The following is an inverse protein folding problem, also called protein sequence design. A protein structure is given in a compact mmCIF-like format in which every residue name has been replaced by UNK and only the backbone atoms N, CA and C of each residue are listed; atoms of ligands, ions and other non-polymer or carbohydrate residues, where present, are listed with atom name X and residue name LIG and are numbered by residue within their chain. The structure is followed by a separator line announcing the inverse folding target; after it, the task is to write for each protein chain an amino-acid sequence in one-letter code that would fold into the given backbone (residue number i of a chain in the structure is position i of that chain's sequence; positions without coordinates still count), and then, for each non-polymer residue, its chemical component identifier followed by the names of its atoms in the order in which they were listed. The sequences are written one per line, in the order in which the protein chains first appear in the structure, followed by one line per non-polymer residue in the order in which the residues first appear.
data_IF_798036110034
#
_entry.id   IF_798036110034
#
_cell.length_a   1.000
_cell.length_b   1.000
_cell.length_c   1.000
_cell.angle_alpha   90.00
_cell.angle_beta   90.00
_cell.angle_gamma   90.00
#
_symmetry.space_group_name_H-M   'P 1'
#
loop_
_entity.id
_entity.type
_entity.pdbx_description
1 polymer ?
#
# COMPACT_ATOMS: atom_id res chain seq x y z
N UNK A 1 43.08 48.11 -20.11
CA UNK A 1 43.34 50.12 -20.39
C UNK A 1 41.54 50.57 -20.30
N UNK A 2 41.68 51.53 -19.08
CA UNK A 2 40.52 52.66 -19.13
C UNK A 2 39.43 51.76 -17.71
N UNK A 3 39.71 51.92 -16.69
CA UNK A 3 39.58 52.79 -15.93
C UNK A 3 37.88 54.04 -15.38
N UNK A 4 37.49 53.65 -14.15
CA UNK A 4 37.17 54.79 -13.18
C UNK A 4 35.44 55.05 -13.97
N UNK A 5 34.09 55.01 -12.95
CA UNK A 5 34.75 55.89 -11.65
C UNK A 5 33.71 55.80 -10.60
N UNK A 6 33.87 55.95 -9.54
CA UNK A 6 32.85 56.13 -8.40
C UNK A 6 31.50 57.31 -8.58
N UNK A 7 30.32 57.19 -7.77
CA UNK A 7 29.91 57.81 -7.21
C UNK A 7 29.51 57.39 -5.98
N UNK A 8 29.91 57.96 -4.79
CA UNK A 8 29.54 58.14 -3.81
C UNK A 8 27.68 58.59 -3.42
N UNK A 9 27.23 59.09 -3.12
CA UNK A 9 25.97 59.71 -2.54
C UNK A 9 25.48 59.85 -1.22
N UNK A 10 25.87 60.27 -0.40
CA UNK A 10 25.17 60.70 1.24
C UNK A 10 24.32 61.69 1.05
N UNK A 11 23.25 60.98 1.62
CA UNK A 11 21.84 62.50 1.74
C UNK A 11 21.75 61.70 3.59
N UNK A 12 21.31 62.78 4.10
CA UNK A 12 21.40 62.57 5.77
C UNK A 12 20.11 62.25 6.48
N UNK A 13 20.13 62.34 7.71
CA UNK A 13 19.09 61.33 8.75
C UNK A 13 17.54 63.00 8.51
N UNK A 14 16.80 62.74 8.52
CA UNK A 14 15.68 63.10 9.77
C UNK A 14 14.83 62.18 10.63
N UNK A 15 14.94 62.24 11.74
CA UNK A 15 13.93 61.74 12.67
C UNK A 15 12.92 62.10 12.89
N UNK A 16 11.86 61.42 12.72
CA UNK A 16 10.36 61.56 13.61
C UNK A 16 10.30 60.65 14.79
N UNK A 17 10.40 61.41 15.75
CA UNK A 17 9.32 59.99 16.63
C UNK A 17 8.12 60.25 16.69
N UNK A 18 7.19 58.99 17.01
CA UNK A 18 5.61 58.69 17.00
C UNK A 18 5.22 57.67 17.70
N UNK A 19 4.71 57.63 18.48
CA UNK A 19 3.45 56.72 19.14
C UNK A 19 3.68 55.16 19.15
N UNK A 20 4.28 54.38 20.10
CA UNK A 20 3.94 53.06 20.62
C UNK A 20 2.47 53.04 20.20
N UNK A 21 2.33 52.03 19.68
CA UNK A 21 0.64 51.21 19.27
C UNK A 21 0.98 49.87 19.00
N UNK A 22 0.56 49.39 20.18
CA UNK A 22 0.42 48.15 20.97
C UNK A 22 -0.55 46.82 19.26
N UNK A 23 0.14 46.61 18.57
CA UNK A 23 0.04 45.80 17.62
C UNK A 23 0.34 44.38 17.72
N UNK A 24 -0.34 43.56 18.96
CA UNK A 24 0.38 42.11 18.97
C UNK A 24 0.59 41.58 17.32
N UNK A 25 1.48 40.43 17.33
CA UNK A 25 1.77 39.93 16.68
C UNK A 25 1.27 38.57 16.76
N UNK A 26 0.29 38.57 16.44
CA UNK A 26 -0.49 36.98 16.06
C UNK A 26 0.57 36.19 15.37
N UNK A 27 1.71 35.46 16.61
CA UNK A 27 2.34 34.76 15.90
C UNK A 27 1.18 33.90 15.14
N UNK A 28 1.83 33.55 13.74
CA UNK A 28 0.63 32.44 13.38
C UNK A 28 1.78 30.97 13.21
N UNK A 29 1.62 30.45 14.52
CA UNK A 29 1.98 28.97 14.73
C UNK A 29 1.68 28.40 13.33
N UNK A 30 2.69 28.12 12.15
CA UNK A 30 1.99 27.06 11.58
C UNK A 30 2.64 25.98 12.19
N UNK A 31 1.22 25.27 12.23
CA UNK A 31 1.16 24.05 12.86
C UNK A 31 2.14 22.75 11.85
N UNK A 32 2.87 22.63 12.97
CA UNK A 32 4.33 21.62 11.43
C UNK A 32 3.02 20.37 11.28
N UNK A 33 2.90 20.53 10.16
CA UNK A 33 2.11 19.18 9.97
C UNK A 33 2.66 17.80 10.13
N UNK A 34 2.45 17.08 10.59
CA UNK A 34 3.46 15.84 11.32
C UNK A 34 3.07 14.71 9.66
N UNK A 35 3.89 14.36 9.72
CA UNK A 35 3.26 13.07 8.35
C UNK A 35 4.04 11.67 9.08
N UNK A 36 3.33 11.25 8.92
CA UNK A 36 3.27 9.47 9.20
C UNK A 36 3.27 8.33 7.75
N UNK A 37 4.17 8.14 7.25
CA UNK A 37 4.20 7.07 6.30
C UNK A 37 5.01 6.30 6.49
N UNK A 38 3.46 5.25 5.79
CA UNK A 38 3.17 4.11 5.65
C UNK A 38 3.01 2.86 4.46
N UNK A 39 4.03 2.18 4.58
CA UNK A 39 4.23 1.43 3.08
C UNK A 39 3.51 -0.06 3.38
N UNK A 40 2.41 -0.45 2.19
CA UNK A 40 1.22 -0.81 2.55
C UNK A 40 1.39 -1.96 1.38
N UNK A 41 0.95 -3.41 1.78
CA UNK A 41 0.58 -3.98 0.57
C UNK A 41 -0.60 -3.48 -0.71
N UNK A 42 -0.07 -3.66 -2.05
CA UNK A 42 -1.37 -3.15 -2.69
C UNK A 42 -2.87 -3.72 -2.76
N UNK A 43 -3.34 -4.79 -1.94
CA UNK A 43 -4.27 -5.55 -1.71
C UNK A 43 -5.08 -4.14 -1.09
N UNK A 44 -4.43 -3.72 -0.35
CA UNK A 44 -4.56 -3.04 1.00
C UNK A 44 -5.01 -1.42 0.65
N UNK A 45 -5.15 -1.29 -0.66
CA UNK A 45 -5.29 -0.03 -0.44
C UNK A 45 -6.49 0.86 -0.17
N UNK A 46 -7.47 0.09 -0.36
CA UNK A 46 -9.18 1.01 -0.16
C UNK A 46 -9.17 0.96 1.25
N UNK A 47 -8.69 -0.21 2.05
CA UNK A 47 -9.02 -0.82 3.49
C UNK A 47 -8.32 0.61 4.11
N UNK A 48 -7.29 0.54 4.05
CA UNK A 48 -5.90 1.22 4.86
C UNK A 48 -5.97 2.76 4.10
N UNK A 49 -6.71 3.20 2.72
CA UNK A 49 -6.96 5.10 2.91
C UNK A 49 -8.50 5.51 3.71
N UNK A 50 -9.06 3.99 4.16
CA UNK A 50 -10.17 4.29 5.12
C UNK A 50 -9.86 4.70 6.21
N UNK A 51 -8.75 3.75 6.92
CA UNK A 51 -8.40 3.82 8.38
C UNK A 51 -7.02 4.83 8.49
N UNK A 52 -6.86 5.34 7.53
CA UNK A 52 -5.59 6.44 6.98
C UNK A 52 -6.69 7.98 7.58
N UNK A 53 -7.81 8.24 7.08
CA UNK A 53 -8.93 9.13 7.43
C UNK A 53 -9.25 9.26 8.53
N UNK A 54 -9.36 7.58 9.07
CA UNK A 54 -10.14 7.75 10.33
C UNK A 54 -8.76 8.22 11.20
N UNK A 55 -7.91 7.35 11.13
CA UNK A 55 -6.22 8.14 11.97
C UNK A 55 -6.02 9.82 12.00
N UNK A 56 -6.37 10.44 10.58
CA UNK A 56 -6.00 11.77 10.65
C UNK A 56 -7.26 12.43 11.36
N UNK A 57 -8.61 12.11 11.16
CA UNK A 57 -9.73 12.70 12.00
C UNK A 57 -9.63 12.49 13.39
N UNK A 58 -8.78 11.69 14.08
CA UNK A 58 -8.33 11.16 15.43
C UNK A 58 -6.96 11.81 15.86
N UNK A 59 -6.53 12.59 14.68
CA UNK A 59 -4.86 12.89 14.84
C UNK A 59 -4.77 14.41 14.54
N UNK A 60 -5.67 15.51 14.85
CA UNK A 60 -5.58 16.99 14.35
C UNK A 60 -3.64 17.27 13.97
N UNK A 61 -3.53 17.93 12.67
CA UNK A 61 -2.15 17.72 12.34
C UNK A 61 -1.57 16.83 11.89
N UNK A 62 -1.82 15.97 11.68
CA UNK A 62 -1.02 14.70 11.35
C UNK A 62 -1.72 13.91 9.80
N UNK A 63 -0.58 14.05 8.69
CA UNK A 63 -1.09 13.64 7.66
C UNK A 63 -0.40 12.09 7.40
N UNK A 64 -1.31 11.60 7.08
CA UNK A 64 -0.82 9.60 6.59
C UNK A 64 -0.69 9.64 5.06
N UNK A 65 0.53 9.63 5.05
CA UNK A 65 1.28 9.34 3.49
C UNK A 65 1.16 7.83 3.46
N UNK A 66 0.38 7.53 2.46
CA UNK A 66 0.23 5.82 1.86
C UNK A 66 1.61 5.84 0.42
N UNK A 67 2.24 4.60 1.00
CA UNK A 67 3.01 3.93 -0.12
C UNK A 67 2.19 2.51 -0.59
N UNK A 68 1.84 2.54 -1.50
CA UNK A 68 1.32 1.07 -2.16
C UNK A 68 2.14 0.36 -2.55
N UNK A 69 2.44 -1.05 -2.90
CA UNK A 69 3.05 -1.57 -4.02
C UNK A 69 3.16 -3.02 -3.36
N UNK A 70 3.83 -4.35 -4.60
CA UNK A 70 4.06 -5.60 -3.83
C UNK A 70 4.75 -5.72 -2.60
N UNK A 71 4.51 -6.47 -1.69
CA UNK A 71 5.31 -6.06 -0.55
C UNK A 71 6.64 -6.71 -0.73
N UNK A 72 7.28 -7.49 -1.89
CA UNK A 72 8.24 -7.31 -2.54
C UNK A 72 9.23 -6.12 -2.26
N UNK A 73 8.79 -5.35 -3.33
CA UNK A 73 9.76 -4.49 -3.91
C UNK A 73 9.48 -3.47 -2.53
N UNK A 74 8.05 -3.20 -1.48
CA UNK A 74 8.12 -2.39 -0.66
C UNK A 74 9.51 -2.98 0.39
N UNK A 75 9.29 -4.12 0.99
CA UNK A 75 10.66 -4.61 1.24
C UNK A 75 12.03 -4.57 1.26
N UNK A 76 12.19 -4.07 -0.02
CA UNK A 76 13.34 -4.09 -0.63
C UNK A 76 13.64 -2.32 -0.79
N UNK A 77 12.78 -1.73 -0.91
CA UNK A 77 12.99 -0.21 -1.09
C UNK A 77 13.08 0.47 0.66
N UNK A 78 12.72 -0.39 1.41
CA UNK A 78 12.86 -0.38 3.02
C UNK A 78 13.93 -0.86 3.80
N UNK A 79 14.50 -1.80 2.72
CA UNK A 79 15.98 -2.36 3.24
C UNK A 79 17.01 -1.25 2.04
N UNK A 80 16.66 -1.00 1.47
CA UNK A 80 17.89 -0.07 0.71
C UNK A 80 17.63 1.39 0.98
N UNK A 81 16.74 2.00 2.98
CA UNK A 81 16.74 3.31 3.76
C UNK A 81 15.35 4.14 3.03
N UNK A 82 14.51 3.15 2.36
CA UNK A 82 13.34 4.49 2.13
C UNK A 82 12.83 4.94 3.26
N UNK A 83 12.08 6.22 3.82
CA UNK A 83 11.88 6.46 4.69
C UNK A 83 10.29 6.05 5.12
N UNK A 84 9.98 5.12 6.25
CA UNK A 84 8.52 4.94 6.43
C UNK A 84 8.52 4.31 7.82
N UNK A 85 7.14 4.60 8.39
CA UNK A 85 7.06 4.55 10.03
C UNK A 85 6.37 2.99 9.97
N UNK A 86 5.75 2.92 8.80
CA UNK A 86 4.66 1.72 9.31
C UNK A 86 5.15 0.70 8.38
N UNK A 87 4.94 -0.63 8.06
CA UNK A 87 4.99 -1.68 6.65
C UNK A 87 3.69 -2.67 7.36
N UNK A 88 3.33 -2.99 5.96
CA UNK A 88 1.72 -4.12 6.06
C UNK A 88 2.13 -4.91 4.90
N UNK A 89 2.39 -6.15 5.32
CA UNK A 89 2.62 -6.83 4.15
C UNK A 89 1.80 -7.77 3.42
N UNK A 90 1.74 -8.08 2.62
CA UNK A 90 0.36 -9.46 2.10
C UNK A 90 0.68 -10.58 2.47
N UNK A 91 2.24 -11.01 3.13
CA UNK A 91 2.58 -12.10 3.36
C UNK A 91 3.68 -12.35 4.83
N UNK A 92 3.55 -13.08 5.30
CA UNK A 92 4.90 -13.29 6.42
C UNK A 92 6.33 -13.41 5.98
N UNK A 93 6.63 -14.07 4.41
CA UNK A 93 7.94 -14.08 3.56
C UNK A 93 8.11 -13.18 3.60
N UNK A 94 7.96 -11.91 3.33
CA UNK A 94 7.75 -10.54 3.23
C UNK A 94 8.38 -9.33 3.94
N UNK A 95 7.23 -10.04 5.15
CA UNK A 95 7.48 -10.00 6.72
C UNK A 95 8.71 -10.20 7.30
N UNK A 96 9.34 -11.35 7.20
CA UNK A 96 10.47 -12.14 7.79
C UNK A 96 11.66 -11.46 7.03
N UNK A 97 11.94 -10.82 5.68
CA UNK A 97 12.87 -10.16 5.25
C UNK A 97 12.99 -9.14 5.89
N UNK A 98 12.06 -8.22 6.34
CA UNK A 98 12.24 -6.73 7.07
C UNK A 98 12.80 -7.03 8.47
N UNK A 99 11.96 -8.17 9.66
CA UNK A 99 12.71 -8.29 10.42
C UNK A 99 14.00 -8.69 10.60
N UNK A 100 14.66 -9.54 10.16
CA UNK A 100 15.81 -10.32 9.36
C UNK A 100 16.83 -9.03 8.93
N UNK A 101 16.39 -8.36 8.47
CA UNK A 101 16.83 -6.74 8.03
C UNK A 101 16.93 -5.98 9.59
N UNK A 102 16.65 -6.35 10.50
CA UNK A 102 16.15 -5.29 11.62
C UNK A 102 15.68 -4.03 11.88
N UNK A 103 14.78 -4.08 10.73
CA UNK A 103 14.32 -2.83 10.55
C UNK A 103 12.73 -2.74 11.39
N UNK A 104 12.18 -3.97 12.45
CA UNK A 104 10.97 -3.96 12.67
C UNK A 104 11.31 -3.34 14.33
N UNK A 105 10.41 -2.35 14.68
CA UNK A 105 10.12 -1.89 16.03
C UNK A 105 9.75 -3.04 17.43
N UNK A 106 9.61 -4.19 17.10
CA UNK A 106 8.99 -5.30 17.49
C UNK A 106 8.16 -6.35 16.68
N UNK A 107 7.78 -7.11 17.61
CA UNK A 107 7.28 -8.45 16.51
C UNK A 107 5.96 -7.67 15.86
N UNK A 108 5.89 -8.29 14.57
CA UNK A 108 4.97 -8.32 13.28
C UNK A 108 3.84 -9.01 14.05
N UNK A 109 2.73 -8.56 13.73
CA UNK A 109 1.12 -8.77 14.17
C UNK A 109 0.30 -9.00 13.34
N UNK A 110 -0.14 -10.05 12.83
CA UNK A 110 -0.89 -10.56 11.76
C UNK A 110 -2.05 -10.04 12.06
N UNK A 111 -2.89 -9.24 11.15
CA UNK A 111 -4.32 -8.95 11.11
C UNK A 111 -5.17 -8.82 10.40
N UNK A 112 -4.83 -9.72 9.17
CA UNK A 112 -5.98 -10.45 9.05
C UNK A 112 -5.61 -11.16 7.77
N UNK A 113 -6.24 -11.97 7.07
CA UNK A 113 -5.95 -13.36 5.93
C UNK A 113 -6.63 -12.92 4.28
N UNK A 114 -6.18 -13.74 3.32
CA UNK A 114 -6.57 -13.28 2.04
C UNK A 114 -6.43 -14.74 1.39
N UNK A 115 -7.87 -15.21 0.49
CA UNK A 115 -7.27 -15.95 -0.61
C UNK A 115 -7.54 -15.70 -1.96
N UNK A 116 -6.51 -15.93 -2.60
CA UNK A 116 -6.78 -15.81 -4.48
C UNK A 116 -8.32 -16.07 -4.96
N UNK A 117 -8.46 -15.36 -6.00
CA UNK A 117 -9.75 -15.95 -7.26
C UNK A 117 -9.15 -15.33 -8.48
N UNK A 118 -9.55 -15.60 -9.47
CA UNK A 118 -9.83 -15.49 -10.60
C UNK A 118 -10.47 -14.32 -11.09
N UNK A 119 -10.02 -13.27 -11.69
CA UNK A 119 -11.45 -12.22 -12.37
C UNK A 119 -10.58 -12.29 -13.79
N UNK A 120 -11.89 -12.12 -14.04
CA UNK A 120 -12.01 -11.82 -16.02
C UNK A 120 -12.87 -10.46 -16.09
N UNK A 121 -12.91 -9.99 -16.85
CA UNK A 121 -13.53 -8.58 -17.89
C UNK A 121 -14.93 -9.24 -17.19
N UNK A 122 -15.68 -7.93 -17.55
CA UNK A 122 -17.32 -8.40 -17.05
C UNK A 122 -18.04 -8.23 -18.08
N UNK A 123 -17.54 -8.30 -19.23
CA UNK A 123 -18.07 -9.24 -20.21
C UNK A 123 -17.52 -10.25 -20.68
N UNK A 124 -16.59 -10.91 -20.14
CA UNK A 124 -15.94 -12.17 -20.22
C UNK A 124 -15.51 -12.39 -21.83
N UNK A 125 -15.07 -12.21 -22.58
CA UNK A 125 -15.34 -12.05 -23.88
C UNK A 125 -14.80 -13.59 -24.36
N UNK A 126 -13.49 -13.74 -23.25
CA UNK A 126 -12.97 -15.45 -23.63
C UNK A 126 -13.87 -16.84 -23.23
N UNK A 127 -14.88 -16.31 -22.55
CA UNK A 127 -16.13 -17.65 -21.85
C UNK A 127 -15.55 -18.20 -20.84
N UNK A 128 -14.42 -17.90 -20.03
CA UNK A 128 -13.89 -18.48 -18.67
C UNK A 128 -14.92 -18.67 -17.90
N UNK A 129 -15.00 -19.67 -17.28
CA UNK A 129 -15.86 -19.81 -16.27
C UNK A 129 -15.52 -20.86 -15.46
N UNK A 130 -14.49 -21.39 -15.26
CA UNK A 130 -13.91 -22.11 -14.43
C UNK A 130 -12.57 -21.82 -14.64
N UNK A 131 -11.82 -22.43 -13.39
CA UNK A 131 -10.26 -22.47 -13.43
C UNK A 131 -9.25 -23.22 -14.42
N UNK A 132 -10.25 -24.49 -14.78
CA UNK A 132 -9.55 -25.48 -15.69
C UNK A 132 -9.50 -24.50 -17.01
N UNK A 133 -10.54 -23.40 -17.67
CA UNK A 133 -10.14 -22.85 -18.51
C UNK A 133 -8.77 -22.10 -19.22
N UNK A 134 -8.07 -21.44 -18.06
CA UNK A 134 -7.14 -21.11 -17.85
C UNK A 134 -6.21 -21.58 -17.72
N UNK A 135 -6.14 -23.33 -17.34
CA UNK A 135 -4.93 -24.01 -17.46
C UNK A 135 -4.78 -24.61 -18.87
N UNK A 136 -6.32 -25.27 -19.60
CA UNK A 136 -6.60 -26.21 -20.73
C UNK A 136 -6.25 -25.50 -22.16
N UNK A 137 -6.72 -23.67 -21.85
CA UNK A 137 -6.91 -22.93 -23.46
C UNK A 137 -5.89 -21.83 -22.88
N UNK A 138 -5.59 -21.53 -24.51
CA UNK A 138 -4.57 -20.64 -24.83
C UNK A 138 -5.60 -19.57 -24.32
N UNK A 139 -5.82 -18.34 -23.71
CA UNK A 139 -5.95 -17.19 -23.03
C UNK A 139 -5.00 -16.31 -22.14
N UNK A 140 -4.95 -15.06 -22.53
CA UNK A 140 -4.40 -14.49 -21.93
C UNK A 140 -4.42 -14.16 -20.27
N UNK A 141 -3.68 -14.90 -19.33
CA UNK A 141 -3.70 -15.07 -17.99
C UNK A 141 -2.56 -14.07 -17.69
N UNK A 142 -2.59 -13.37 -16.68
CA UNK A 142 -1.65 -12.61 -15.92
C UNK A 142 -1.62 -12.96 -14.10
N UNK A 143 -0.72 -12.80 -14.35
CA UNK A 143 -0.39 -13.38 -12.52
C UNK A 143 0.62 -12.40 -11.85
N UNK A 144 0.93 -12.54 -10.46
CA UNK A 144 1.85 -12.04 -10.15
C UNK A 144 3.38 -12.11 -10.25
N UNK A 145 4.58 -11.60 -10.37
CA UNK A 145 5.65 -12.30 -10.05
C UNK A 145 5.88 -13.37 -8.99
N UNK A 146 6.86 -14.22 -8.79
CA UNK A 146 6.70 -15.43 -7.91
C UNK A 146 7.20 -14.69 -6.50
N UNK A 147 8.08 -13.47 -6.49
CA UNK A 147 8.85 -12.84 -4.97
C UNK A 147 7.30 -11.88 -4.88
N UNK A 148 6.71 -12.06 -5.21
CA UNK A 148 5.22 -11.02 -4.82
C UNK A 148 4.22 -11.68 -4.19
N UNK A 149 3.61 -11.37 -2.94
CA UNK A 149 2.71 -12.86 -1.91
C UNK A 149 1.73 -13.42 -2.94
N UNK A 150 1.00 -12.96 -4.05
CA UNK A 150 -0.18 -12.88 -5.05
C UNK A 150 0.59 -14.08 -5.61
N UNK A 151 1.83 -14.00 -6.29
CA UNK A 151 2.74 -14.98 -7.41
C UNK A 151 3.14 -16.24 -6.15
N UNK A 152 2.95 -16.11 -5.31
CA UNK A 152 4.08 -17.38 -4.14
C UNK A 152 2.30 -17.73 -3.91
N UNK A 153 1.33 -17.07 -3.70
CA UNK A 153 0.39 -17.91 -3.42
C UNK A 153 -0.37 -18.62 -4.64
N UNK A 154 -0.35 -17.89 -5.83
CA UNK A 154 -0.45 -18.56 -7.23
C UNK A 154 0.43 -20.26 -7.08
N UNK A 155 1.79 -19.98 -7.06
CA UNK A 155 2.50 -21.45 -7.11
C UNK A 155 1.63 -22.08 -6.21
N UNK A 156 1.11 -21.81 -4.66
CA UNK A 156 1.15 -22.94 -4.07
C UNK A 156 -0.64 -23.36 -4.26
N UNK A 157 -1.53 -22.72 -4.99
CA UNK A 157 -2.43 -23.07 -5.85
C UNK A 157 -2.48 -23.95 -7.05
N UNK A 158 -0.98 -23.52 -7.63
CA UNK A 158 -0.63 -24.36 -8.75
C UNK A 158 -0.11 -25.74 -8.35
N UNK A 159 0.82 -26.46 -7.38
CA UNK A 159 0.85 -27.07 -6.39
C UNK A 159 -0.31 -28.08 -5.82
N UNK A 160 -1.28 -27.17 -5.27
CA UNK A 160 -2.19 -27.93 -4.57
C UNK A 160 -2.94 -28.55 -5.46
N UNK A 161 -3.56 -28.22 -6.64
CA UNK A 161 -3.91 -28.32 -7.90
C UNK A 161 -4.21 -29.44 -8.92
N UNK A 162 -2.41 -29.78 -8.72
CA UNK A 162 -2.01 -30.58 -9.57
C UNK A 162 -1.64 -29.48 -11.10
N UNK A 163 -1.61 -28.59 -11.76
CA UNK A 163 -1.53 -28.06 -12.65
C UNK A 163 -0.31 -27.06 -12.49
N UNK A 164 0.65 -26.55 -14.29
CA UNK A 164 1.33 -25.28 -14.32
C UNK A 164 0.47 -24.33 -15.14
N UNK A 165 0.62 -23.06 -14.61
CA UNK A 165 -0.32 -22.10 -15.44
C UNK A 165 0.80 -21.82 -16.52
N UNK A 166 0.44 -21.17 -17.38
CA UNK A 166 1.44 -20.34 -18.42
C UNK A 166 0.93 -18.81 -18.67
N UNK A 167 1.34 -17.85 -17.63
CA UNK A 167 1.49 -16.01 -17.75
C UNK A 167 1.49 -15.92 -18.89
N UNK A 168 1.33 -15.09 -19.46
CA UNK A 168 1.62 -14.11 -20.52
C UNK A 168 2.03 -13.09 -19.86
N UNK A 169 2.50 -12.46 -18.77
CA UNK A 169 2.57 -11.52 -17.94
C UNK A 169 2.94 -11.84 -16.76
N UNK A 170 3.99 -11.50 -15.97
CA UNK A 170 3.91 -11.67 -14.51
C UNK A 170 3.94 -10.15 -13.83
N UNK A 171 3.56 -9.68 -12.76
CA UNK A 171 3.02 -8.22 -12.56
C UNK A 171 3.86 -8.28 -10.89
N UNK A 172 4.43 -6.65 -10.32
CA UNK A 172 5.12 -6.43 -9.44
C UNK A 172 4.46 -6.40 -8.14
N UNK A 173 2.70 -5.70 -9.02
CA UNK A 173 1.96 -5.68 -7.60
C UNK A 173 0.41 -6.51 -8.24
N UNK A 174 -0.27 -7.51 -7.45
CA UNK A 174 -1.70 -7.66 -7.63
C UNK A 174 -2.87 -6.37 -8.41
N UNK A 175 -2.29 -4.90 -7.93
CA UNK A 175 -3.30 -3.84 -8.81
C UNK A 175 -2.68 -3.74 -10.36
N UNK A 176 -1.92 -4.42 -10.46
CA UNK A 176 -1.14 -4.57 -11.87
C UNK A 176 -1.70 -5.51 -12.94
N UNK A 177 -2.15 -6.38 -12.04
CA UNK A 177 -2.81 -7.86 -12.24
C UNK A 177 -4.08 -7.36 -13.02
N UNK A 178 -4.87 -6.85 -11.53
CA UNK A 178 -6.07 -6.65 -11.77
C UNK A 178 -6.71 -5.27 -12.94
N UNK A 179 -5.14 -4.21 -12.87
CA UNK A 179 -5.38 -2.96 -13.96
C UNK A 179 -6.21 -3.71 -15.38
N UNK A 180 -4.47 -4.76 -15.78
CA UNK A 180 -4.92 -5.36 -17.16
C UNK A 180 -5.87 -6.47 -17.59
N UNK A 181 -6.87 -6.69 -16.19
CA UNK A 181 -7.98 -7.45 -16.50
C UNK A 181 -8.87 -6.23 -16.83
N UNK A 182 -9.08 -5.09 -15.87
CA UNK A 182 -10.33 -4.20 -16.28
C UNK A 182 -10.00 -3.34 -17.26
N UNK A 183 -8.92 -3.52 -18.00
CA UNK A 183 -8.74 -2.64 -18.84
C UNK A 183 -8.62 -3.44 -20.39
N UNK A 184 -9.53 -4.75 -20.52
CA UNK A 184 -9.20 -5.44 -21.48
C UNK A 184 -8.27 -6.15 -22.14
N UNK A 185 -6.87 -5.81 -21.45
CA UNK A 185 -5.18 -6.21 -21.88
C UNK A 185 -5.43 -7.67 -21.80
N UNK A 186 -6.00 -8.40 -20.58
CA UNK A 186 -5.99 -9.75 -20.03
C UNK A 186 -7.03 -10.41 -20.12
N UNK A 187 -7.49 -11.74 -20.60
CA UNK A 187 -8.22 -12.36 -20.55
C UNK A 187 -8.67 -12.59 -18.75
N UNK A 188 -8.17 -12.92 -17.97
CA UNK A 188 -8.06 -13.39 -16.88
C UNK A 188 -6.50 -12.73 -16.30
N UNK A 189 -6.89 -12.52 -14.60
CA UNK A 189 -5.97 -12.46 -13.77
C UNK A 189 -6.37 -13.29 -12.33
N UNK A 190 -4.90 -13.59 -11.52
CA UNK A 190 -5.21 -14.11 -10.53
C UNK A 190 -4.93 -13.27 -9.47
N UNK A 191 -5.80 -12.75 -8.58
CA UNK A 191 -5.93 -11.91 -8.09
C UNK A 191 -6.83 -11.98 -6.23
N UNK A 192 -6.63 -11.49 -5.40
CA UNK A 192 -7.30 -11.85 -4.14
C UNK A 192 -8.35 -11.38 -3.71
N UNK A 193 -9.88 -12.05 -3.69
CA UNK A 193 -11.12 -11.91 -3.49
C UNK A 193 -11.18 -10.49 -2.96
N UNK A 194 -10.74 -9.75 -2.28
CA UNK A 194 -10.57 -8.30 -2.24
C UNK A 194 -10.37 -7.41 -2.88
N UNK A 195 -9.54 -7.08 -4.22
CA UNK A 195 -9.37 -7.07 -5.46
C UNK A 195 -10.76 -6.94 -6.24
N UNK A 196 -11.50 -8.27 -6.09
CA UNK A 196 -12.37 -8.96 -7.22
C UNK A 196 -13.34 -7.71 -6.20
N UNK A 197 -14.14 -7.82 -5.24
CA UNK A 197 -14.89 -6.97 -4.26
C UNK A 197 -14.30 -5.31 -4.74
N UNK A 198 -13.61 -5.17 -4.16
CA UNK A 198 -13.08 -3.38 -4.46
C UNK A 198 -13.26 -2.77 -5.91
N UNK A 199 -13.34 -4.13 -6.96
CA UNK A 199 -13.33 -3.76 -8.54
C UNK A 199 -14.83 -3.59 -8.71
N UNK A 200 -15.40 -4.39 -7.70
CA UNK A 200 -16.90 -4.60 -8.46
C UNK A 200 -17.70 -5.12 -9.86
N UNK A 201 -18.54 -3.83 -9.92
CA UNK A 201 -19.08 -4.46 -11.15
C UNK A 201 -18.15 -4.62 -12.58
N UNK A 202 -16.33 -3.55 -12.37
CA UNK A 202 -16.03 -4.27 -13.76
C UNK A 202 -15.11 -5.52 -13.98
N UNK A 203 -15.21 -6.69 -13.32
CA UNK A 203 -14.64 -7.83 -13.10
C UNK A 203 -15.71 -8.50 -12.87
N UNK A 204 -16.04 -10.26 -13.43
CA UNK A 204 -16.69 -11.36 -13.07
C UNK A 204 -15.24 -12.04 -12.07
N UNK A 205 -15.80 -12.75 -10.88
CA UNK A 205 -15.40 -13.43 -10.14
C UNK A 205 -15.80 -15.26 -10.78
N UNK A 206 -14.46 -15.93 -10.50
CA UNK A 206 -14.51 -17.17 -11.09
C UNK A 206 -13.96 -17.98 -9.96
N UNK A 207 -14.06 -19.11 -9.26
CA UNK A 207 -13.82 -19.87 -8.18
C UNK A 207 -12.47 -20.49 -8.70
N UNK A 208 -11.27 -20.38 -7.81
CA UNK A 208 -10.23 -21.46 -7.80
C UNK A 208 -10.19 -22.08 -6.76
N UNK A 209 -10.30 -23.48 -6.80
CA UNK A 209 -10.15 -24.89 -6.16
C UNK A 209 -9.26 -24.58 -5.13
N UNK A 210 -9.38 -25.27 -3.85
CA UNK A 210 -8.43 -25.40 -3.07
C UNK A 210 -7.50 -23.80 -2.47
N UNK A 211 -8.12 -22.70 -2.67
CA UNK A 211 -7.66 -21.93 -1.81
C UNK A 211 -7.25 -21.63 -0.69
N UNK A 212 -8.27 -22.85 0.37
CA UNK A 212 -7.53 -23.16 1.80
C UNK A 212 -6.36 -23.10 1.73
N UNK A 213 -5.61 -24.04 0.83
CA UNK A 213 -4.17 -24.66 1.08
C UNK A 213 -3.05 -22.93 0.43
N UNK A 214 -3.91 -21.69 0.04
CA UNK A 214 -2.64 -21.05 -0.35
C UNK A 214 -3.09 -19.86 0.58
N UNK A 215 -3.79 -19.41 1.81
CA UNK A 215 -3.86 -18.38 2.09
C UNK A 215 -3.01 -18.00 2.64
N UNK A 216 -3.74 -16.42 2.26
CA UNK A 216 -2.13 -15.33 2.61
C UNK A 216 -2.35 -14.86 4.11
N UNK A 217 -1.49 -14.75 4.84
CA UNK A 217 -1.60 -14.11 6.23
C UNK A 217 -0.68 -12.52 6.25
N UNK A 218 -1.65 -11.52 6.56
CA UNK A 218 -0.98 -10.02 6.72
C UNK A 218 -0.63 -9.48 7.65
N UNK A 219 0.84 -9.76 8.26
CA UNK A 219 1.45 -9.02 8.65
C UNK A 219 1.88 -7.58 9.00
N UNK A 220 1.38 -6.34 10.13
CA UNK A 220 1.81 -5.15 9.72
C UNK A 220 2.73 -5.14 11.48
N UNK A 221 3.90 -3.64 11.33
CA UNK A 221 4.71 -3.43 11.83
C UNK A 221 5.04 -2.31 11.64
N UNK A 222 5.36 -1.57 13.21
CA UNK A 222 5.74 -0.19 13.08
C UNK A 222 7.59 -0.38 12.73
N UNK A 223 7.88 0.55 12.30
CA UNK A 223 9.56 0.67 11.99
C UNK A 223 10.37 0.92 13.14
N UNK A 224 11.50 0.91 13.19
CA UNK A 224 12.86 0.82 14.00
C UNK A 224 13.17 2.39 14.28
N UNK A 225 12.96 2.66 12.96
CA UNK A 225 14.31 3.74 12.71
C UNK A 225 13.08 5.40 12.24
N UNK A 226 11.56 4.78 12.53
CA UNK A 226 10.95 5.57 12.51
C UNK A 226 11.09 7.13 12.93
N UNK A 227 10.60 8.17 12.14
CA UNK A 227 10.47 9.77 12.47
C UNK A 227 9.44 9.79 13.63
N UNK A 228 8.18 8.89 13.74
CA UNK A 228 7.35 8.94 14.37
C UNK A 228 6.36 7.97 15.28
N UNK A 229 7.46 7.30 16.07
CA UNK A 229 6.99 6.00 16.49
C UNK A 229 6.07 6.02 17.32
N UNK A 230 5.42 7.23 17.64
CA UNK A 230 4.32 6.89 18.61
C UNK A 230 2.61 6.55 18.14
N UNK A 231 3.34 7.71 17.12
CA UNK A 231 2.32 7.35 15.90
C UNK A 231 1.88 5.92 15.12
N UNK A 232 3.14 5.96 14.50
CA UNK A 232 3.11 4.37 13.85
C UNK A 232 2.29 3.65 15.10
N UNK A 233 3.21 3.54 16.10
CA UNK A 233 2.40 2.21 17.14
C UNK A 233 0.93 2.33 16.82
N UNK A 234 0.02 3.54 17.58
CA UNK A 234 -1.15 4.36 17.73
C UNK A 234 -1.61 3.64 16.09
N UNK A 235 -1.24 3.86 15.08
CA UNK A 235 -1.66 3.44 13.85
C UNK A 235 -2.01 1.81 13.70
N UNK A 236 -0.90 1.17 13.97
CA UNK A 236 -0.66 -0.32 13.88
C UNK A 236 -1.67 -1.05 15.13
N UNK A 237 -1.87 0.01 15.97
CA UNK A 237 -3.13 -0.42 16.80
C UNK A 237 -4.52 -0.22 16.34
N UNK A 238 -4.70 0.54 15.58
CA UNK A 238 -5.86 1.08 14.90
C UNK A 238 -5.90 0.44 13.55
N UNK A 239 -4.91 -0.75 13.50
CA UNK A 239 -5.27 -1.65 11.89
C UNK A 239 -5.66 -3.07 13.13
N UNK A 240 -4.87 -3.10 13.75
CA UNK A 240 -5.55 -4.77 14.55
C UNK A 240 -6.51 -4.44 15.39
N UNK A 241 -7.48 -2.97 16.05
CA UNK A 241 -8.37 -3.06 16.11
C UNK A 241 -9.42 -2.97 15.89
N UNK A 242 -10.81 -3.04 16.94
CA UNK A 242 -12.66 -2.99 16.35
C UNK A 242 -12.18 -2.46 14.94
N UNK A 243 -11.96 -0.90 15.12
CA UNK A 243 -12.29 -0.51 13.66
C UNK A 243 -11.31 -0.85 12.48
N UNK A 244 -10.26 -1.53 12.41
CA UNK A 244 -9.40 -2.32 11.68
C UNK A 244 -10.36 -3.52 11.08
N UNK A 245 -10.61 -4.00 12.03
CA UNK A 245 -11.19 -5.68 11.97
C UNK A 245 -12.42 -5.39 11.34
N UNK A 246 -13.55 -4.42 11.47
CA UNK A 246 -14.38 -3.92 11.03
C UNK A 246 -14.11 -3.13 9.27
N UNK A 247 -13.45 -2.51 8.99
CA UNK A 247 -13.08 -2.28 7.55
C UNK A 247 -12.14 -3.21 7.13
N UNK A 248 -11.60 -3.93 7.14
CA UNK A 248 -10.96 -5.14 6.98
C UNK A 248 -12.12 -5.98 6.30
N UNK A 249 -12.64 -6.62 7.03
CA UNK A 249 -14.18 -7.57 7.22
C UNK A 249 -14.90 -7.11 6.23
N UNK A 250 -15.25 -5.93 6.36
CA UNK A 250 -16.16 -5.21 5.16
C UNK A 250 -15.57 -5.14 3.47
N UNK A 251 -14.16 -5.08 3.56
CA UNK A 251 -13.64 -5.11 2.12
C UNK A 251 -13.54 -6.37 2.15
N UNK A 252 -13.77 -7.51 2.81
CA UNK A 252 -13.74 -9.00 2.59
C UNK A 252 -12.61 -10.09 2.76
N UNK A 253 -11.25 -9.36 3.70
CA UNK A 253 -10.46 -9.68 4.58
C UNK A 253 -11.20 -11.02 5.17
N UNK A 254 -10.41 -12.14 5.55
CA UNK A 254 -10.55 -13.26 7.01
C UNK A 254 -9.80 -12.40 7.94
N UNK A 255 -10.88 -13.00 9.24
CA UNK A 255 -9.30 -12.92 10.52
C UNK A 255 -8.37 -13.53 10.52
N UNK A 256 -7.47 -12.84 11.24
CA UNK A 256 -5.99 -13.29 11.75
C UNK A 256 -5.98 -14.55 12.44
#
# INVERSE_FOLDING_TARGET
MIALASAVSTVALAGCAGASDGGGAAASSSEQETTLRVSAAASLTHSFDELARTFEAAHPGVEVSMNYGGSSGLVQQLTEGAPADVFASADQKNMKKLTDAGLAAGEPSVFATNVLTLAVPADNPADITSFRDVVDRDVKLVTCAPEVPCGAATQKIEKANGVTLHPVSQENAVTDVLGKVTSGQADAGIVYVTDTKSAGERVTTVEIPRTDQAVNSYPVVALKDSAEPELARQFVDLVRGDEGRKVLGDAGFGAP
#
